data_IF_694526667836
#
_entry.id   IF_694526667836
#
_cell.length_a   1.000
_cell.length_b   1.000
_cell.length_c   1.000
_cell.angle_alpha   90.00
_cell.angle_beta   90.00
_cell.angle_gamma   90.00
#
_symmetry.space_group_name_H-M   'P 1'
#
loop_
_entity.id
_entity.type
_entity.pdbx_description
1 polymer ?
#
# COMPACT_ATOMS: atom_id res chain seq x y z
N UNK A 1 37.01 -19.65 25.06
CA UNK A 1 36.76 -20.20 23.34
C UNK A 1 36.47 -19.11 22.94
N UNK A 2 37.48 -18.46 22.12
CA UNK A 2 36.76 -17.83 20.80
C UNK A 2 37.09 -18.22 19.17
N UNK A 3 35.99 -18.63 19.01
CA UNK A 3 36.02 -19.32 18.14
C UNK A 3 36.03 -18.60 16.46
N UNK A 4 36.94 -18.43 16.05
CA UNK A 4 36.79 -17.23 15.14
C UNK A 4 36.44 -18.26 14.01
N UNK A 5 35.30 -17.59 13.64
CA UNK A 5 34.68 -18.04 12.06
C UNK A 5 36.11 -17.59 10.97
N UNK A 6 36.75 -18.62 10.39
CA UNK A 6 37.53 -18.95 9.64
C UNK A 6 36.69 -18.51 8.30
N UNK A 7 36.93 -16.81 8.22
CA UNK A 7 36.18 -16.07 7.24
C UNK A 7 36.89 -16.42 5.78
N UNK A 8 36.78 -17.92 5.13
CA UNK A 8 36.49 -17.95 4.01
C UNK A 8 36.45 -17.15 2.89
N UNK A 9 37.55 -16.20 2.31
CA UNK A 9 37.32 -15.13 0.93
C UNK A 9 37.51 -15.86 -0.22
N UNK A 10 36.26 -16.64 -0.38
CA UNK A 10 35.27 -16.72 -1.55
C UNK A 10 34.75 -15.65 -2.15
N UNK A 11 35.10 -15.04 -2.84
CA UNK A 11 34.51 -13.82 -3.81
C UNK A 11 32.97 -14.36 -4.42
N UNK A 12 32.70 -12.99 -4.10
CA UNK A 12 31.38 -13.08 -4.82
C UNK A 12 30.59 -13.83 -5.77
N UNK A 13 29.91 -14.90 -5.43
CA UNK A 13 29.81 -15.89 -7.30
C UNK A 13 28.75 -14.94 -8.24
N UNK A 14 28.69 -15.31 -9.28
CA UNK A 14 27.82 -14.61 -10.36
C UNK A 14 26.38 -14.79 -9.66
N UNK A 15 26.27 -16.17 -9.63
CA UNK A 15 24.87 -16.50 -8.95
C UNK A 15 24.49 -15.59 -7.73
N UNK A 16 25.29 -15.29 -6.68
CA UNK A 16 25.04 -14.92 -5.43
C UNK A 16 24.22 -12.96 -6.22
N UNK A 17 24.63 -12.11 -7.16
CA UNK A 17 25.21 -11.06 -8.10
C UNK A 17 23.94 -10.85 -8.34
N UNK A 18 23.53 -12.16 -9.27
CA UNK A 18 22.33 -11.99 -9.83
C UNK A 18 21.39 -12.16 -9.09
N UNK A 19 21.20 -12.89 -7.93
CA UNK A 19 19.99 -12.93 -6.77
C UNK A 19 19.73 -12.15 -6.42
N UNK A 20 20.46 -11.00 -5.74
CA UNK A 20 20.81 -9.54 -5.10
C UNK A 20 20.35 -8.67 -6.35
N UNK A 21 20.43 -8.66 -7.43
CA UNK A 21 19.77 -7.92 -8.54
C UNK A 21 18.68 -8.16 -8.65
N UNK A 22 18.45 -9.35 -9.00
CA UNK A 22 16.87 -10.14 -9.26
C UNK A 22 16.15 -9.42 -8.20
N UNK A 23 16.11 -9.95 -6.84
CA UNK A 23 15.29 -9.40 -5.85
C UNK A 23 15.66 -8.14 -5.60
N UNK A 24 16.33 -7.22 -5.72
CA UNK A 24 16.28 -5.69 -5.78
C UNK A 24 15.68 -5.12 -6.21
N UNK A 25 15.35 -5.68 -7.47
CA UNK A 25 14.69 -5.15 -9.12
C UNK A 25 13.27 -5.49 -8.54
N UNK A 26 13.03 -6.45 -7.96
CA UNK A 26 11.32 -6.63 -8.13
C UNK A 26 11.13 -6.26 -6.53
N UNK A 27 11.89 -6.29 -5.55
CA UNK A 27 11.05 -5.29 -4.65
C UNK A 27 11.06 -3.72 -4.84
N UNK A 28 12.30 -3.55 -5.87
CA UNK A 28 12.10 -1.44 -6.31
C UNK A 28 10.52 -1.85 -6.66
N UNK A 29 10.37 -2.30 -7.54
CA UNK A 29 9.12 -2.26 -8.63
C UNK A 29 7.98 -2.24 -7.99
N UNK A 30 7.87 -3.69 -6.82
CA UNK A 30 6.98 -3.74 -6.05
C UNK A 30 6.17 -2.35 -4.61
N UNK A 31 7.67 -1.90 -4.54
CA UNK A 31 7.50 -0.69 -3.81
C UNK A 31 7.23 0.28 -4.43
N UNK A 32 7.81 0.83 -6.01
CA UNK A 32 7.44 2.02 -6.77
C UNK A 32 6.05 1.83 -7.01
N UNK A 33 5.50 0.52 -7.63
CA UNK A 33 4.58 0.26 -7.96
C UNK A 33 3.45 0.64 -6.50
N UNK A 34 3.20 0.61 -5.38
CA UNK A 34 2.67 0.47 -4.27
C UNK A 34 2.55 2.35 -3.46
N UNK A 35 3.71 2.77 -3.89
CA UNK A 35 3.89 4.52 -4.02
C UNK A 35 3.05 4.86 -4.82
N UNK A 36 3.36 5.10 -6.16
CA UNK A 36 2.29 5.24 -7.15
C UNK A 36 0.52 4.89 -6.89
N UNK A 37 0.28 4.02 -6.67
CA UNK A 37 -0.86 3.30 -5.95
C UNK A 37 -1.46 4.61 -5.06
N UNK A 38 -0.77 4.40 -3.95
CA UNK A 38 -1.43 5.34 -3.17
C UNK A 38 -1.28 6.79 -3.26
N UNK A 39 -0.57 7.76 -4.16
CA UNK A 39 -0.27 8.75 -4.17
C UNK A 39 -1.31 8.96 -5.30
N UNK A 40 -1.98 8.05 -6.44
CA UNK A 40 -2.58 7.81 -7.24
C UNK A 40 -4.15 7.72 -6.21
N UNK A 41 -3.99 7.30 -5.20
CA UNK A 41 -5.38 7.28 -4.69
C UNK A 41 -5.88 8.48 -3.77
N UNK A 42 -4.62 9.47 -3.69
CA UNK A 42 -4.55 10.41 -2.78
C UNK A 42 -4.56 11.97 -3.98
N UNK A 43 -4.61 11.54 -5.02
CA UNK A 43 -4.89 12.56 -6.17
C UNK A 43 -6.62 12.30 -6.62
N UNK A 44 -6.65 11.11 -6.87
CA UNK A 44 -7.67 10.50 -7.24
C UNK A 44 -8.97 10.80 -6.59
N UNK A 45 -10.05 11.87 -6.78
CA UNK A 45 -11.14 12.63 -6.07
C UNK A 45 -11.51 11.53 -6.10
N UNK A 46 -12.37 11.36 -4.23
CA UNK A 46 -13.08 9.77 -3.41
C UNK A 46 -13.60 9.60 -4.93
N UNK A 47 -13.47 8.14 -5.05
CA UNK A 47 -15.11 7.41 -6.00
C UNK A 47 -15.98 8.08 -5.63
N UNK A 48 -16.83 8.85 -6.65
CA UNK A 48 -18.08 9.32 -5.76
C UNK A 48 -18.63 7.88 -6.00
N UNK A 49 -19.31 7.95 -4.54
CA UNK A 49 -19.94 7.38 -3.94
C UNK A 49 -21.35 7.39 -5.00
N UNK A 50 -21.85 6.66 -5.59
CA UNK A 50 -23.17 6.56 -6.42
C UNK A 50 -24.19 7.49 -5.85
N UNK A 51 -24.44 8.94 -6.37
CA UNK A 51 -25.10 9.67 -5.85
C UNK A 51 -26.38 9.25 -5.06
N UNK A 52 -26.24 9.08 -3.78
CA UNK A 52 -27.30 8.60 -2.80
C UNK A 52 -28.64 9.14 -2.99
N UNK A 53 -29.45 9.35 -3.68
CA UNK A 53 -30.72 10.11 -3.79
C UNK A 53 -31.20 10.72 -2.38
N UNK A 54 -31.41 11.86 -2.45
CA UNK A 54 -31.35 12.96 -1.37
C UNK A 54 -32.85 12.00 -0.22
N UNK A 55 -34.42 11.32 -1.03
CA UNK A 55 -34.81 10.37 -0.28
C UNK A 55 -33.89 8.94 0.42
N UNK A 56 -33.32 8.54 -0.02
CA UNK A 56 -32.17 7.46 0.14
C UNK A 56 -31.22 7.75 1.39
N UNK A 57 -30.62 8.98 1.75
CA UNK A 57 -29.64 9.52 2.38
C UNK A 57 -30.69 10.52 3.45
N UNK A 58 -32.01 10.96 3.33
CA UNK A 58 -33.13 11.10 5.07
C UNK A 58 -33.53 9.98 5.11
N UNK A 59 -33.35 9.13 4.44
CA UNK A 59 -34.15 7.42 5.07
C UNK A 59 -33.20 6.81 6.04
N UNK A 60 -31.37 6.86 5.74
CA UNK A 60 -30.48 6.19 6.42
C UNK A 60 -30.57 7.06 7.77
N UNK A 61 -30.55 8.82 7.46
CA UNK A 61 -29.95 9.68 8.99
C UNK A 61 -31.26 9.29 9.58
N UNK A 62 -32.59 9.35 8.79
CA UNK A 62 -33.75 9.00 9.83
C UNK A 62 -33.82 7.60 10.97
N UNK A 63 -33.01 6.54 10.03
CA UNK A 63 -32.49 5.05 10.77
C UNK A 63 -32.03 5.40 11.57
N UNK A 64 -30.96 6.50 11.37
CA UNK A 64 -29.63 6.07 12.72
C UNK A 64 -29.65 7.39 13.78
N UNK A 65 -30.84 7.53 13.64
CA UNK A 65 -31.49 8.58 15.05
C UNK A 65 -30.85 9.73 14.62
N UNK A 66 -30.62 10.03 13.83
CA UNK A 66 -29.24 11.51 13.33
C UNK A 66 -30.73 12.67 13.13
N UNK A 67 -31.07 13.09 14.39
CA UNK A 67 -31.71 14.59 14.07
C UNK A 67 -31.98 15.40 12.92
N UNK A 68 -32.72 15.79 12.32
CA UNK A 68 -32.60 16.28 11.04
C UNK A 68 -31.94 17.84 11.87
N UNK A 69 -30.78 18.11 10.85
CA UNK A 69 -30.20 19.65 11.56
C UNK A 69 -31.35 20.77 11.45
N UNK A 70 -32.00 21.09 12.52
CA UNK A 70 -33.37 22.07 12.52
C UNK A 70 -34.10 21.17 13.35
N UNK A 71 -34.24 21.05 14.60
CA UNK A 71 -34.75 22.11 15.81
C UNK A 71 -33.92 23.24 15.63
#
# INVERSE_FOLDING_TARGET
ESMTTEINSKGVSAGLIVLLVVVGVVLTFIIGNTVLYIYAQKSAPPRKKKPVSKKKMKREKLKQGVSAPGE
#
